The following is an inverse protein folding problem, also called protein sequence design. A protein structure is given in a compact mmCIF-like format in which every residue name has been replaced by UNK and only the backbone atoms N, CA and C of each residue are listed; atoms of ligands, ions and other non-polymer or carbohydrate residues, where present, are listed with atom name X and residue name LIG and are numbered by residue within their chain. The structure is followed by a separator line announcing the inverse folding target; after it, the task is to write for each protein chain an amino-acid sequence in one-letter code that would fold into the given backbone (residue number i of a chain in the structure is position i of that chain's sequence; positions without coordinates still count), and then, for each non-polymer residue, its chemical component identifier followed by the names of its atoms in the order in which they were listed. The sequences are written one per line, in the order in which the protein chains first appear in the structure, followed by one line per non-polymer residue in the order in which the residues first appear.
data_IF_935759089507
#
_entry.id   IF_935759089507
#
_cell.length_a   1.000
_cell.length_b   1.000
_cell.length_c   1.000
_cell.angle_alpha   90.00
_cell.angle_beta   90.00
_cell.angle_gamma   90.00
#
_symmetry.space_group_name_H-M   'P 1'
#
loop_
_entity.id
_entity.type
_entity.pdbx_description
1 polymer ?
#
# COMPACT_ATOMS: atom_id res chain seq x y z
N UNK A 1 -13.80 -15.90 -50.97
CA UNK A 1 -12.54 -16.28 -49.39
C UNK A 1 -13.42 -15.12 -48.61
N UNK A 2 -14.36 -15.58 -48.04
CA UNK A 2 -14.80 -14.35 -46.71
C UNK A 2 -14.35 -14.79 -45.48
N UNK A 3 -13.52 -14.27 -44.98
CA UNK A 3 -12.59 -14.31 -43.61
C UNK A 3 -13.79 -13.47 -42.34
N UNK A 4 -14.55 -14.70 -41.93
CA UNK A 4 -15.16 -14.44 -40.53
C UNK A 4 -14.44 -14.41 -39.86
N UNK A 5 -14.39 -13.03 -38.94
CA UNK A 5 -13.94 -12.92 -37.24
C UNK A 5 -14.62 -12.64 -36.57
N UNK A 6 -14.75 -14.06 -35.64
CA UNK A 6 -15.60 -14.65 -35.02
C UNK A 6 -14.82 -14.15 -33.50
N UNK A 7 -15.57 -12.94 -33.55
CA UNK A 7 -15.54 -12.45 -31.98
C UNK A 7 -16.37 -13.38 -30.93
N UNK A 8 -15.09 -13.52 -30.03
CA UNK A 8 -15.44 -14.65 -28.82
C UNK A 8 -15.91 -13.83 -27.72
N UNK A 9 -17.07 -13.40 -27.67
CA UNK A 9 -17.96 -12.47 -26.77
C UNK A 9 -18.08 -13.64 -25.82
N UNK A 10 -17.19 -14.33 -24.65
CA UNK A 10 -17.64 -15.43 -23.43
C UNK A 10 -18.47 -14.45 -22.43
N UNK A 11 -19.75 -14.82 -22.34
CA UNK A 11 -20.68 -14.42 -21.78
C UNK A 11 -20.19 -14.82 -20.01
N UNK A 12 -19.59 -13.77 -19.23
CA UNK A 12 -19.18 -14.35 -18.34
C UNK A 12 -20.35 -14.59 -17.05
N UNK A 13 -19.66 -15.75 -16.12
CA UNK A 13 -21.77 -15.46 -15.22
C UNK A 13 -22.10 -14.81 -14.75
N UNK A 14 -22.92 -14.55 -13.61
CA UNK A 14 -23.84 -13.17 -13.31
C UNK A 14 -22.14 -12.97 -11.99
N UNK A 15 -21.56 -12.21 -11.83
CA UNK A 15 -20.77 -11.77 -11.00
C UNK A 15 -19.33 -11.90 -11.33
N UNK A 16 -19.34 -12.62 -12.57
CA UNK A 16 -17.57 -13.13 -13.31
C UNK A 16 -16.90 -12.31 -14.22
N UNK A 17 -17.93 -11.52 -14.38
CA UNK A 17 -17.09 -9.55 -15.58
C UNK A 17 -16.17 -9.38 -14.73
N UNK A 18 -14.97 -9.25 -15.10
CA UNK A 18 -13.48 -8.60 -14.65
C UNK A 18 -13.89 -7.19 -14.60
N UNK A 19 -14.20 -6.39 -15.95
CA UNK A 19 -14.42 -5.49 -16.38
C UNK A 19 -15.39 -4.74 -15.53
N UNK A 20 -16.76 -5.04 -15.23
CA UNK A 20 -17.65 -5.09 -14.56
C UNK A 20 -17.30 -4.51 -13.11
N UNK A 21 -16.59 -6.02 -12.69
CA UNK A 21 -15.75 -5.48 -11.28
C UNK A 21 -14.97 -4.87 -11.27
N UNK A 22 -13.92 -4.22 -12.03
CA UNK A 22 -13.48 -2.84 -11.93
C UNK A 22 -13.67 -2.34 -11.74
N UNK A 23 -15.04 -1.82 -12.92
CA UNK A 23 -15.60 -0.64 -13.38
C UNK A 23 -16.35 0.02 -11.53
N UNK A 24 -16.77 -1.37 -10.82
CA UNK A 24 -17.58 -0.78 -9.52
C UNK A 24 -16.54 -0.09 -9.04
N UNK A 25 -15.38 -0.99 -8.67
CA UNK A 25 -14.34 -0.37 -7.68
C UNK A 25 -13.91 0.81 -8.11
N UNK A 26 -13.51 1.40 -9.18
CA UNK A 26 -12.99 2.35 -9.78
C UNK A 26 -14.49 3.61 -9.04
N UNK A 27 -15.66 3.15 -9.57
CA UNK A 27 -16.65 4.02 -8.73
C UNK A 27 -16.72 4.67 -8.12
N UNK A 28 -16.61 3.07 -6.86
CA UNK A 28 -16.31 3.04 -5.52
C UNK A 28 -14.84 3.97 -4.96
N UNK A 29 -13.84 3.78 -5.62
CA UNK A 29 -12.97 5.06 -5.31
C UNK A 29 -13.29 6.25 -5.39
N UNK A 30 -13.69 6.54 -6.53
CA UNK A 30 -14.13 8.14 -6.72
C UNK A 30 -14.95 8.43 -5.64
N UNK A 31 -15.65 7.62 -5.19
CA UNK A 31 -16.86 8.25 -4.13
C UNK A 31 -16.11 8.26 -2.73
N UNK A 32 -15.25 7.53 -2.34
CA UNK A 32 -14.73 6.96 -1.20
C UNK A 32 -13.87 8.09 -0.89
N UNK A 33 -13.09 8.91 -2.37
CA UNK A 33 -12.22 9.85 -2.36
C UNK A 33 -12.66 10.87 -2.03
N UNK A 34 -13.61 11.70 -2.77
CA UNK A 34 -14.80 12.66 -3.22
C UNK A 34 -15.51 13.03 -1.63
N UNK A 35 -16.34 11.99 -0.95
CA UNK A 35 -17.03 12.07 0.23
C UNK A 35 -16.66 11.26 1.19
N UNK A 36 -15.45 10.65 1.02
CA UNK A 36 -15.44 9.80 2.27
C UNK A 36 -16.21 8.88 2.54
N UNK A 37 -15.68 7.18 3.19
CA UNK A 37 -16.19 6.45 3.38
C UNK A 37 -17.54 6.49 3.76
N UNK A 38 -17.83 7.12 5.16
CA UNK A 38 -19.00 7.45 6.29
C UNK A 38 -19.90 8.00 5.15
N UNK A 39 -19.59 8.68 4.68
CA UNK A 39 -20.79 9.43 3.68
C UNK A 39 -21.39 9.00 2.41
N UNK A 40 -20.40 7.86 2.00
CA UNK A 40 -20.57 7.33 0.93
C UNK A 40 -21.79 5.97 0.92
N UNK A 41 -22.27 6.14 -0.11
CA UNK A 41 -23.52 4.82 -0.19
C UNK A 41 -22.92 3.91 -0.95
N UNK A 42 -23.60 2.82 -1.42
CA UNK A 42 -24.18 1.98 -2.44
C UNK A 42 -24.76 2.44 -3.61
N UNK A 43 -25.80 3.53 -3.14
CA UNK A 43 -26.42 4.04 -4.17
C UNK A 43 -25.28 5.38 -4.94
N UNK A 44 -24.83 5.89 -4.28
CA UNK A 44 -23.47 6.70 -5.05
C UNK A 44 -22.42 5.94 -5.58
N UNK A 45 -22.22 4.82 -5.12
CA UNK A 45 -21.20 4.34 -5.64
C UNK A 45 -21.91 3.81 -7.17
N UNK A 46 -23.30 2.77 -7.06
CA UNK A 46 -23.79 2.84 -8.35
C UNK A 46 -23.86 3.39 -9.43
N UNK A 47 -24.31 4.81 -9.04
CA UNK A 47 -24.76 5.89 -9.57
C UNK A 47 -23.12 6.62 -10.91
N UNK A 48 -22.07 6.57 -9.75
CA UNK A 48 -20.80 6.54 -10.04
C UNK A 48 -19.89 5.59 -11.44
N UNK A 49 -20.24 4.51 -10.80
CA UNK A 49 -20.24 3.04 -11.64
C UNK A 49 -20.85 3.16 -12.83
N UNK A 50 -21.85 3.71 -13.00
CA UNK A 50 -22.66 3.60 -14.16
C UNK A 50 -23.56 1.77 -13.85
N UNK A 51 -23.76 1.22 -13.24
CA UNK A 51 -24.47 -0.15 -12.87
C UNK A 51 -25.57 0.43 -12.19
N UNK A 52 -26.86 -0.77 -12.44
CA UNK A 52 -27.69 -0.92 -11.78
C UNK A 52 -27.70 -1.39 -10.51
N UNK A 53 -28.58 -1.36 -9.63
CA UNK A 53 -28.25 -1.55 -7.96
C UNK A 53 -28.75 -3.11 -8.04
N UNK A 54 -29.15 -4.23 -8.63
CA UNK A 54 -28.96 -5.42 -8.55
C UNK A 54 -27.52 -5.99 -9.31
N UNK A 55 -27.08 -5.24 -9.89
CA UNK A 55 -25.91 -5.09 -10.26
C UNK A 55 -24.68 -5.08 -9.62
N UNK A 56 -24.56 -4.14 -8.73
CA UNK A 56 -23.56 -4.03 -8.14
C UNK A 56 -23.86 -5.25 -6.80
N UNK A 57 -24.87 -5.45 -6.53
CA UNK A 57 -25.28 -6.24 -5.03
C UNK A 57 -24.97 -7.69 -5.77
N UNK A 58 -24.47 -8.26 -7.15
CA UNK A 58 -23.65 -9.39 -7.48
C UNK A 58 -22.67 -9.47 -7.02
N UNK A 59 -21.77 -8.40 -7.46
CA UNK A 59 -19.97 -8.09 -7.12
C UNK A 59 -20.08 -7.67 -5.57
N UNK A 60 -20.65 -7.42 -5.10
CA UNK A 60 -20.19 -6.67 -3.45
C UNK A 60 -21.35 -6.78 -3.02
N UNK A 61 -21.45 -7.29 -1.44
CA UNK A 61 -22.78 -7.44 -0.67
C UNK A 61 -22.97 -5.84 -0.12
N UNK A 62 -21.86 -5.19 0.15
CA UNK A 62 -21.23 -4.23 0.96
C UNK A 62 -20.68 -2.70 0.63
N UNK A 63 -20.74 -1.64 1.45
CA UNK A 63 -19.70 -0.62 1.12
C UNK A 63 -18.24 -1.04 1.75
N UNK A 64 -18.53 -1.78 2.68
CA UNK A 64 -17.31 -2.51 3.62
C UNK A 64 -16.59 -3.54 2.57
N UNK A 65 -17.17 -4.14 1.89
CA UNK A 65 -16.40 -5.13 0.98
C UNK A 65 -15.63 -4.71 0.17
N UNK A 66 -16.29 -3.51 -0.56
CA UNK A 66 -16.06 -2.26 -1.94
C UNK A 66 -14.90 -1.94 -1.01
N UNK A 67 -14.34 -1.37 -0.18
CA UNK A 67 -13.42 -0.70 0.53
C UNK A 67 -12.47 -1.44 1.02
N UNK A 68 -12.48 -2.54 1.44
CA UNK A 68 -11.42 -3.52 1.95
C UNK A 68 -11.00 -4.46 0.54
N UNK A 69 -11.41 -4.51 -0.36
CA UNK A 69 -11.01 -4.86 -1.82
C UNK A 69 -10.28 -4.14 -2.31
N UNK A 70 -10.51 -2.63 -2.76
CA UNK A 70 -9.84 -1.74 -2.81
C UNK A 70 -8.22 -1.53 -2.13
N UNK A 71 -8.42 -1.59 -0.62
CA UNK A 71 -7.55 -1.90 0.03
C UNK A 71 -6.34 -3.15 -0.27
N UNK A 72 -6.92 -4.21 -0.38
CA UNK A 72 -6.14 -4.99 -1.05
C UNK A 72 -5.73 -4.53 -2.42
N UNK A 73 -6.31 -4.27 -3.38
CA UNK A 73 -6.02 -4.04 -4.81
C UNK A 73 -4.26 -3.36 -4.59
N UNK A 74 -4.27 -1.84 -3.41
CA UNK A 74 -3.46 -1.22 -3.81
C UNK A 74 -2.41 -1.72 -2.78
N UNK A 75 -2.63 -2.54 -1.74
CA UNK A 75 -1.63 -3.38 -0.91
C UNK A 75 -0.83 -4.47 -1.90
N UNK A 76 -1.57 -4.87 -3.28
CA UNK A 76 -1.39 -6.57 -3.92
C UNK A 76 -0.10 -5.53 -4.66
N UNK A 77 -0.33 -4.46 -5.24
CA UNK A 77 1.04 -3.58 -6.25
C UNK A 77 1.77 -3.22 -5.47
N UNK A 78 2.09 -3.10 -4.12
CA UNK A 78 3.42 -2.60 -3.15
C UNK A 78 3.51 -4.15 -2.85
N UNK A 79 3.15 -5.45 -2.82
CA UNK A 79 3.53 -6.50 -2.59
C UNK A 79 4.66 -6.84 -3.48
N UNK A 80 3.53 -6.60 -4.96
CA UNK A 80 4.69 -7.52 -6.05
C UNK A 80 6.11 -6.76 -6.56
N UNK A 81 6.34 -5.36 -6.63
CA UNK A 81 6.82 -4.36 -6.63
C UNK A 81 8.35 -4.97 -5.63
N UNK A 82 8.02 -5.27 -4.33
CA UNK A 82 8.86 -5.79 -3.42
C UNK A 82 9.42 -7.13 -3.90
N UNK A 83 8.74 -7.99 -4.22
CA UNK A 83 8.81 -9.24 -4.27
C UNK A 83 9.51 -8.89 -5.89
N UNK A 84 9.45 -7.95 -6.68
CA UNK A 84 10.52 -7.81 -7.93
C UNK A 84 11.63 -7.59 -6.89
N UNK A 85 11.74 -6.63 -6.03
CA UNK A 85 13.05 -6.18 -5.71
C UNK A 85 13.95 -7.51 -4.64
N UNK A 86 13.23 -8.23 -4.51
CA UNK A 86 13.61 -9.24 -3.85
C UNK A 86 14.16 -10.19 -4.76
N UNK A 87 13.57 -10.24 -5.96
CA UNK A 87 13.73 -11.50 -6.93
C UNK A 87 14.82 -11.15 -7.77
N UNK A 88 15.52 -9.85 -8.00
CA UNK A 88 16.64 -8.83 -8.45
C UNK A 88 17.93 -9.22 -8.04
N UNK A 89 17.71 -9.41 -6.84
CA UNK A 89 18.82 -9.98 -5.95
C UNK A 89 19.38 -8.63 -5.38
N UNK A 90 19.04 -7.43 -5.17
CA UNK A 90 19.47 -6.69 -4.45
C UNK A 90 18.85 -6.38 -2.71
N UNK A 91 20.23 -7.38 -2.17
CA UNK A 91 19.42 -7.71 -1.00
C UNK A 91 21.32 -6.23 -0.73
N UNK A 92 21.29 -5.33 -0.63
CA UNK A 92 22.16 -4.43 -0.67
C UNK A 92 20.72 -2.66 0.23
N UNK A 93 21.51 -1.53 -0.07
CA UNK A 93 21.13 -0.28 0.45
C UNK A 93 20.26 -0.10 -0.53
N UNK A 94 20.48 -0.07 -1.60
CA UNK A 94 19.03 -0.02 -2.92
C UNK A 94 17.74 -0.55 -2.96
N UNK A 95 18.17 -1.73 -2.10
CA UNK A 95 16.83 -2.16 -2.07
C UNK A 95 15.78 -1.92 -0.89
N UNK A 96 16.81 -1.31 0.07
CA UNK A 96 16.05 -1.02 1.28
C UNK A 96 15.23 0.76 0.77
N UNK A 97 15.71 1.09 -0.38
CA UNK A 97 15.59 2.31 -0.65
C UNK A 97 14.68 2.40 -1.68
N UNK A 98 14.31 1.42 -2.12
CA UNK A 98 13.38 0.70 -3.33
C UNK A 98 12.23 0.17 -2.48
N UNK A 99 12.12 -0.54 -1.26
CA UNK A 99 11.64 -0.93 -0.39
C UNK A 99 10.53 0.55 0.16
N UNK A 100 11.66 1.43 0.52
CA UNK A 100 10.99 2.56 1.31
C UNK A 100 10.56 3.66 0.16
N UNK A 101 10.44 3.71 -0.58
CA UNK A 101 9.64 4.42 -1.71
C UNK A 101 8.78 4.32 -2.02
N UNK A 102 8.51 2.77 -2.25
CA UNK A 102 7.11 2.21 -2.51
C UNK A 102 6.67 2.17 -1.56
N UNK A 103 6.91 2.16 -0.19
CA UNK A 103 6.05 1.93 1.16
C UNK A 103 5.68 3.63 1.07
N UNK A 104 6.32 4.37 0.84
CA UNK A 104 5.63 5.82 1.75
C UNK A 104 4.85 6.64 0.57
N UNK A 105 5.25 5.90 -1.30
CA UNK A 105 4.29 6.34 -1.57
C UNK A 105 2.69 5.78 -1.82
N UNK A 106 2.76 4.24 -1.22
CA UNK A 106 1.49 3.58 -0.54
C UNK A 106 0.55 4.28 0.53
N UNK A 107 1.49 4.66 1.67
CA UNK A 107 0.68 5.06 3.06
C UNK A 107 0.84 6.58 3.33
N UNK A 108 1.23 7.09 1.94
CA UNK A 108 0.81 8.54 2.13
C UNK A 108 -0.13 9.14 0.91
N UNK A 109 -0.64 8.17 0.11
CA UNK A 109 -1.62 8.29 -0.98
C UNK A 109 -2.79 9.03 -0.28
N UNK A 110 -3.86 9.22 -1.08
CA UNK A 110 -5.39 10.12 -0.55
C UNK A 110 -5.62 8.58 -0.86
N UNK A 111 -5.47 7.89 -1.28
CA UNK A 111 -6.58 6.87 -0.79
C UNK A 111 -6.56 5.93 0.93
N UNK A 112 -5.03 5.58 0.69
CA UNK A 112 -4.88 4.94 2.17
C UNK A 112 -4.77 5.94 3.51
N UNK A 113 -4.81 7.10 3.11
CA UNK A 113 -4.50 8.28 3.83
C UNK A 113 -6.29 8.02 3.99
N UNK A 114 -6.96 8.47 3.22
CA UNK A 114 -8.38 8.37 3.33
C UNK A 114 -9.24 6.85 4.13
N UNK A 115 -8.68 5.74 3.81
CA UNK A 115 -8.48 4.55 4.90
C UNK A 115 -8.15 4.54 6.12
N UNK A 116 -7.23 5.11 6.35
CA UNK A 116 -6.20 5.55 7.54
C UNK A 116 -7.55 5.94 8.25
N UNK A 117 -8.24 7.32 7.89
CA UNK A 117 -8.71 8.08 8.72
C UNK A 117 -9.75 7.47 9.63
N UNK A 118 -10.34 6.23 8.05
CA UNK A 118 -11.78 6.00 8.52
C UNK A 118 -11.85 5.21 9.61
N UNK A 119 -10.97 4.05 9.38
CA UNK A 119 -10.24 3.02 10.70
C UNK A 119 -10.39 3.76 11.51
N UNK A 120 -9.52 4.76 11.69
CA UNK A 120 -8.86 5.32 13.29
C UNK A 120 -10.38 5.70 13.54
N UNK A 121 -11.24 6.56 13.11
CA UNK A 121 -12.71 6.99 13.58
C UNK A 121 -13.53 5.80 13.95
N UNK A 122 -13.59 5.12 13.51
CA UNK A 122 -14.25 3.52 13.54
C UNK A 122 -13.58 2.39 14.67
N UNK A 123 -12.44 2.94 14.96
CA UNK A 123 -11.66 1.59 15.74
C UNK A 123 -12.16 1.46 17.67
N UNK A 124 -12.56 2.49 18.12
CA UNK A 124 -13.03 2.56 19.52
C UNK A 124 -14.45 1.82 19.16
N UNK A 125 -15.27 1.85 18.88
CA UNK A 125 -16.63 1.15 18.46
C UNK A 125 -16.58 -0.21 17.90
N UNK A 126 -15.40 -0.31 16.98
CA UNK A 126 -15.42 -1.62 16.55
C UNK A 126 -14.17 -1.90 16.10
N UNK A 127 -13.25 -2.47 17.14
CA UNK A 127 -11.54 -2.29 17.22
C UNK A 127 -11.22 -3.87 16.35
N UNK A 128 -11.81 -4.73 16.25
CA UNK A 128 -11.83 -5.38 15.16
C UNK A 128 -11.56 -5.35 13.75
N UNK A 129 -11.89 -4.08 13.44
CA UNK A 129 -12.13 -3.71 12.12
C UNK A 129 -10.14 -3.12 11.85
N UNK A 130 -9.83 -2.23 13.26
CA UNK A 130 -8.31 -2.33 12.96
C UNK A 130 -7.39 -3.04 13.19
N UNK A 131 -7.72 -4.16 14.25
CA UNK A 131 -6.92 -5.13 14.20
C UNK A 131 -6.91 -5.75 12.27
N UNK A 132 -8.04 -6.07 11.61
CA UNK A 132 -7.48 -6.61 10.61
C UNK A 132 -7.09 -5.77 10.00
N UNK A 133 -7.48 -4.30 9.81
CA UNK A 133 -6.72 -3.18 8.98
C UNK A 133 -4.89 -3.45 9.42
N UNK A 134 -4.91 -3.55 10.48
CA UNK A 134 -3.69 -3.72 10.53
C UNK A 134 -2.89 -4.88 10.38
N UNK A 135 -3.26 -6.09 10.77
CA UNK A 135 -2.78 -7.28 10.18
C UNK A 135 -2.49 -7.64 8.63
N UNK A 136 -3.55 -6.96 7.64
CA UNK A 136 -3.84 -7.27 6.63
C UNK A 136 -2.26 -6.16 6.05
N UNK A 137 -2.17 -4.62 6.20
CA UNK A 137 -1.19 -4.22 5.79
C UNK A 137 0.01 -3.62 6.20
N UNK A 138 -0.05 -2.92 7.48
CA UNK A 138 0.97 -2.85 8.36
C UNK A 138 1.78 -3.83 8.68
N UNK A 139 1.65 -4.89 9.25
CA UNK A 139 2.26 -6.07 9.75
C UNK A 139 2.51 -6.83 8.57
N UNK A 140 2.43 -6.97 7.64
CA UNK A 140 2.73 -7.44 6.67
C UNK A 140 3.72 -7.32 5.89
N UNK A 141 3.83 -5.64 5.52
CA UNK A 141 4.99 -5.18 5.37
C UNK A 141 5.87 -4.76 6.17
N UNK A 142 5.97 -4.89 7.38
CA UNK A 142 6.87 -5.39 8.53
C UNK A 142 7.64 -6.31 8.33
N UNK A 143 6.27 -7.57 8.40
CA UNK A 143 7.18 -8.82 7.95
C UNK A 143 7.98 -9.04 6.99
N UNK A 144 8.03 -8.31 5.32
CA UNK A 144 8.65 -8.05 4.87
C UNK A 144 9.86 -7.44 4.87
N UNK A 145 9.97 -6.72 5.60
CA UNK A 145 11.19 -5.65 5.74
C UNK A 145 11.87 -6.53 6.90
N UNK A 146 11.45 -7.23 7.85
CA UNK A 146 12.25 -8.08 8.73
C UNK A 146 12.64 -8.97 8.06
N UNK A 147 12.34 -9.68 7.35
CA UNK A 147 12.98 -10.34 6.34
C UNK A 147 14.35 -10.30 5.63
N UNK A 148 13.96 -9.04 4.97
CA UNK A 148 14.90 -8.46 4.08
C UNK A 148 15.97 -7.75 5.11
N UNK A 149 15.99 -7.03 5.94
CA UNK A 149 16.88 -7.04 7.08
C UNK A 149 17.53 -8.00 7.80
N UNK A 150 16.82 -9.21 7.44
CA UNK A 150 17.30 -10.37 8.22
C UNK A 150 18.70 -10.62 6.88
N UNK A 151 17.92 -10.93 5.65
CA UNK A 151 19.32 -11.07 4.36
C UNK A 151 20.35 -10.63 4.22
N UNK A 152 20.33 -8.80 4.87
CA UNK A 152 21.24 -8.32 5.09
C UNK A 152 22.30 -8.60 6.27
N UNK A 153 21.98 -8.86 7.11
CA UNK A 153 22.65 -10.14 8.40
C UNK A 153 23.33 -10.64 8.10
N UNK A 154 22.71 -11.46 7.52
CA UNK A 154 23.58 -13.13 6.68
C UNK A 154 24.41 -12.97 6.06
N UNK A 155 24.25 -11.77 4.99
CA UNK A 155 25.67 -11.22 4.56
C UNK A 155 26.32 -10.68 5.10
N UNK A 156 26.51 -9.85 6.48
CA UNK A 156 27.55 -9.54 7.20
C UNK A 156 27.35 -7.79 6.91
N UNK A 157 26.49 -7.32 5.70
CA UNK A 157 26.25 -5.93 5.22
C UNK A 157 25.75 -5.45 6.63
N UNK A 158 25.29 -5.32 7.50
CA UNK A 158 24.93 -4.99 8.72
C UNK A 158 24.55 -6.01 9.72
N UNK A 159 24.95 -5.47 11.18
CA UNK A 159 24.98 -5.98 12.54
C UNK A 159 23.88 -5.53 13.35
N UNK A 160 22.70 -5.93 13.88
CA UNK A 160 21.64 -5.75 14.68
C UNK A 160 21.19 -6.86 15.75
N UNK A 161 21.52 -6.24 16.87
CA UNK A 161 20.44 -7.65 18.10
C UNK A 161 19.32 -7.72 18.00
N UNK A 162 18.34 -7.10 17.58
CA UNK A 162 17.01 -7.40 17.57
C UNK A 162 16.18 -6.96 15.99
N UNK A 163 16.61 -8.06 15.19
CA UNK A 163 15.82 -7.26 13.47
C UNK A 163 14.44 -6.74 13.68
N UNK A 164 14.10 -7.54 13.86
CA UNK A 164 12.30 -6.86 14.28
C UNK A 164 12.13 -5.51 14.81
N UNK A 165 12.92 -5.17 16.38
CA UNK A 165 12.90 -3.65 16.56
C UNK A 165 13.70 -2.60 15.65
N UNK A 166 15.02 -3.47 14.72
CA UNK A 166 15.14 -2.33 13.83
C UNK A 166 14.43 -1.95 12.59
N UNK A 167 13.53 -3.35 12.20
CA UNK A 167 12.80 -3.06 10.96
C UNK A 167 11.31 -2.40 11.38
N UNK A 168 11.11 -1.80 12.89
CA UNK A 168 10.20 -1.08 13.35
C UNK A 168 10.91 0.44 13.36
N UNK A 169 12.61 0.23 13.77
CA UNK A 169 12.56 2.21 13.69
C UNK A 169 12.76 2.37 11.81
N UNK A 170 13.29 1.24 11.50
CA UNK A 170 13.83 1.65 9.93
C UNK A 170 12.10 2.06 9.27
N UNK A 171 10.98 1.56 9.41
CA UNK A 171 9.59 1.80 8.89
C UNK A 171 9.38 3.15 9.46
N UNK A 172 9.39 3.38 10.56
CA UNK A 172 9.16 5.14 11.35
C UNK A 172 10.23 5.62 11.01
N UNK A 173 11.17 5.47 10.34
CA UNK A 173 12.26 6.87 9.93
C UNK A 173 12.03 6.93 8.41
N UNK A 174 10.99 5.86 7.05
CA UNK A 174 10.91 6.25 6.41
C UNK A 174 9.49 7.57 6.13
N UNK A 175 8.70 6.89 7.26
CA UNK A 175 7.36 8.04 7.34
C UNK A 175 7.98 9.54 8.32
N UNK A 176 8.90 9.86 8.59
CA UNK A 176 9.04 10.77 9.73
C UNK A 176 8.90 12.01 8.73
N UNK A 177 8.61 13.25 9.57
CA UNK A 177 7.89 14.64 8.50
C UNK A 177 6.90 14.35 7.91
N UNK A 178 6.58 13.48 6.95
CA UNK A 178 5.74 12.95 5.86
C UNK A 178 4.10 12.59 6.27
N UNK A 179 4.28 11.39 6.59
CA UNK A 179 3.08 11.00 7.14
C UNK A 179 2.09 11.42 8.35
N UNK A 180 2.41 11.81 9.61
CA UNK A 180 1.68 12.77 10.69
C UNK A 180 0.80 13.83 9.91
N UNK A 181 1.64 14.70 8.82
CA UNK A 181 1.21 15.43 8.11
C UNK A 181 0.49 15.04 7.14
N UNK A 182 0.45 14.11 6.80
CA UNK A 182 -1.03 13.78 5.29
C UNK A 182 -1.70 13.47 6.43
N UNK A 183 -1.82 12.82 7.77
CA UNK A 183 -2.40 11.92 8.01
C UNK A 183 -3.46 12.62 8.91
N UNK A 184 -3.23 13.94 9.47
CA UNK A 184 -3.85 15.16 10.16
C UNK A 184 -4.19 16.11 9.10
N UNK A 185 -4.18 16.47 7.80
CA UNK A 185 -4.55 16.58 6.77
C UNK A 185 -3.90 18.14 6.95
N UNK A 186 -2.53 18.27 7.19
CA UNK A 186 -1.15 19.55 7.49
C UNK A 186 -0.78 19.43 5.95
N UNK A 187 -0.44 18.51 5.59
CA UNK A 187 -0.12 18.54 4.07
C UNK A 187 -0.95 17.89 3.36
N UNK A 188 -1.99 18.76 2.45
CA UNK A 188 -3.02 18.45 2.09
C UNK A 188 -2.94 17.46 0.38
N UNK A 189 -1.69 17.89 -0.37
CA UNK A 189 -1.53 17.18 -1.26
C UNK A 189 -0.54 15.47 -1.57
N UNK A 190 -0.07 14.76 -2.23
CA UNK A 190 0.68 13.94 -1.77
C UNK A 190 2.22 14.28 -1.91
N UNK A 191 3.07 13.83 -1.52
CA UNK A 191 4.55 14.33 -1.22
C UNK A 191 4.58 14.01 -3.02
N UNK A 192 6.00 14.70 -3.29
CA UNK A 192 6.37 14.83 -4.64
C UNK A 192 7.17 13.37 -4.70
N UNK A 193 7.89 12.96 -5.58
CA UNK A 193 8.68 11.49 -5.98
C UNK A 193 10.21 12.00 -5.29
N UNK A 194 10.50 13.62 -5.37
CA UNK A 194 11.63 14.03 -4.94
C UNK A 194 11.50 13.85 -3.30
N UNK A 195 10.49 14.53 -2.47
CA UNK A 195 10.52 14.11 -1.39
C UNK A 195 11.00 12.82 -0.68
N UNK A 196 9.75 12.21 -1.13
CA UNK A 196 9.67 10.98 -0.79
C UNK A 196 10.91 10.35 -1.05
N UNK A 197 12.18 10.22 -1.80
CA UNK A 197 13.21 9.68 -2.51
C UNK A 197 14.57 10.53 -1.15
N UNK A 198 14.22 11.81 -0.72
CA UNK A 198 15.25 12.58 0.12
C UNK A 198 15.16 11.88 1.46
N UNK A 199 13.27 11.80 1.95
CA UNK A 199 13.39 10.95 3.21
C UNK A 199 13.59 9.59 3.24
N UNK A 200 13.16 8.94 2.13
CA UNK A 200 13.71 7.49 2.13
C UNK A 200 15.56 7.28 2.01
N UNK A 201 16.06 8.00 1.41
CA UNK A 201 17.78 7.94 1.53
C UNK A 201 18.17 8.37 2.81
N UNK A 202 17.49 9.65 3.38
CA UNK A 202 18.09 10.03 4.91
C UNK A 202 17.95 8.78 5.50
N UNK A 203 16.51 8.14 5.48
CA UNK A 203 16.09 6.95 7.04
C UNK A 203 17.14 5.79 6.71
N UNK A 204 17.60 5.60 5.20
CA UNK A 204 18.68 4.39 4.78
C UNK A 204 19.70 4.70 5.56
N UNK A 205 20.16 6.13 5.31
CA UNK A 205 21.51 6.57 5.78
C UNK A 205 21.53 6.24 7.34
N UNK A 206 20.31 7.13 7.81
CA UNK A 206 21.14 6.82 9.43
C UNK A 206 20.67 5.33 9.79
N UNK A 207 20.35 4.57 9.31
CA UNK A 207 19.96 3.36 9.80
C UNK A 207 21.89 2.64 9.43
N UNK A 208 21.69 2.70 8.27
CA UNK A 208 23.34 2.37 7.95
C UNK A 208 24.50 2.64 8.77
N UNK A 209 24.02 4.03 9.29
CA UNK A 209 25.25 4.46 10.30
C UNK A 209 25.08 4.31 11.93
N UNK A 210 23.50 3.47 11.97
CA UNK A 210 23.56 2.85 13.56
C UNK A 210 23.70 1.66 12.90
N UNK A 211 23.79 0.84 11.94
CA UNK A 211 23.83 -0.69 11.81
C UNK A 211 25.23 -1.10 10.79
N UNK A 212 25.40 -0.18 10.11
CA UNK A 212 26.41 -1.23 8.76
C UNK A 212 27.19 -1.38 9.29
N UNK A 213 28.09 -2.63 8.85
CA UNK A 213 29.49 -2.96 9.54
C UNK A 213 30.32 -2.25 8.72
N UNK A 214 31.46 -2.06 8.99
CA UNK A 214 32.96 -1.21 8.59
C UNK A 214 33.19 -1.70 7.02
N UNK A 215 32.44 -2.13 6.05
CA UNK A 215 32.88 -2.69 4.87
C UNK A 215 32.06 -1.52 3.93
N UNK A 216 30.83 -0.61 4.20
CA UNK A 216 30.39 -0.29 3.48
C UNK A 216 30.04 1.68 4.18
N UNK A 217 30.61 2.11 5.11
CA UNK A 217 31.17 3.39 5.41
C UNK A 217 32.08 3.99 4.05
N UNK A 218 32.17 4.60 3.65
CA UNK A 218 32.89 5.52 2.49
C UNK A 218 33.51 6.01 3.49
N UNK A 219 35.02 6.06 3.83
CA UNK A 219 35.85 6.62 4.34
C UNK A 219 35.80 7.82 3.51
N UNK A 220 35.46 8.73 4.84
CA UNK A 220 35.79 10.54 4.30
C UNK A 220 37.13 10.86 4.36
N UNK A 221 37.43 11.32 2.42
CA UNK A 221 38.35 11.48 2.23
C UNK A 221 38.29 13.21 2.64
#
# INVERSE_FOLDING_TARGET
MTDTKQSQNGRHGAGQDPVKRQKILDGAQNVFLRMGFDAASMNDITREAGVSKSTIYVYFESKDELFETLCEQHRSILFTQIEAINGEGLSNKEGLIAYGIALVTLVTSDMVISAQRTILGVTERKPEIGVRFYERGPRRGLFVLTAYIEKLQQKDIICVTDVQHAAYQLAELFLAGIYRQRLFAFLENEPTAEQIRYNVESAVNMFFAAYGTKRDIPTAG
#
